data_IF_464218034052
#
_entry.id   IF_464218034052
#
_cell.length_a   1.000
_cell.length_b   1.000
_cell.length_c   1.000
_cell.angle_alpha   90.00
_cell.angle_beta   90.00
_cell.angle_gamma   90.00
#
_symmetry.space_group_name_H-M   'P 1'
#
loop_
_entity.id
_entity.type
_entity.pdbx_description
1 polymer ?
#
# COMPACT_ATOMS: atom_id res chain seq x y z
N UNK A 1 -19.73 -8.06 -27.96
CA UNK A 1 -18.94 -8.82 -27.33
C UNK A 1 -18.45 -10.00 -27.29
N UNK A 2 -16.70 -10.42 -27.85
CA UNK A 2 -16.23 -11.55 -27.77
C UNK A 2 -16.44 -12.15 -26.40
N UNK A 3 -16.32 -13.24 -25.99
CA UNK A 3 -16.15 -14.00 -24.88
C UNK A 3 -14.32 -14.63 -24.55
N UNK A 4 -13.72 -13.81 -23.72
CA UNK A 4 -12.11 -14.33 -23.75
C UNK A 4 -11.80 -15.77 -23.20
N UNK A 5 -10.52 -16.42 -23.88
CA UNK A 5 -10.40 -17.35 -23.60
C UNK A 5 -9.30 -17.32 -22.10
N UNK A 6 -8.67 -18.40 -21.82
CA UNK A 6 -7.63 -18.02 -20.45
C UNK A 6 -6.37 -17.46 -20.96
N UNK A 7 -5.75 -17.92 -22.33
CA UNK A 7 -4.88 -16.82 -23.12
C UNK A 7 -5.57 -15.44 -23.43
N UNK A 8 -6.61 -15.40 -23.99
CA UNK A 8 -6.58 -13.59 -24.39
C UNK A 8 -6.56 -12.86 -23.31
N UNK A 9 -7.45 -13.51 -21.82
CA UNK A 9 -7.66 -12.82 -20.50
C UNK A 9 -5.92 -12.64 -20.07
N UNK A 10 -5.14 -13.34 -19.84
CA UNK A 10 -3.63 -13.04 -19.85
C UNK A 10 -2.99 -12.02 -20.21
N UNK A 11 -3.32 -12.32 -21.71
CA UNK A 11 -2.77 -11.43 -22.54
C UNK A 11 -2.69 -9.40 -22.54
N UNK A 12 -4.39 -9.64 -22.32
CA UNK A 12 -4.58 -8.66 -22.05
C UNK A 12 -4.35 -7.65 -20.72
N UNK A 13 -4.22 -8.77 -19.60
CA UNK A 13 -3.77 -8.49 -18.38
C UNK A 13 -2.69 -7.78 -18.45
N UNK A 14 -1.30 -8.70 -19.08
CA UNK A 14 0.08 -8.84 -18.48
C UNK A 14 -0.04 -7.08 -20.14
N UNK A 15 -0.60 -6.83 -20.62
CA UNK A 15 -0.22 -6.01 -22.03
C UNK A 15 -0.47 -4.66 -21.06
N UNK A 16 -1.52 -4.36 -19.89
CA UNK A 16 -1.92 -3.67 -18.88
C UNK A 16 -1.34 -2.74 -17.96
N UNK A 17 -0.23 -4.34 -17.83
CA UNK A 17 0.16 -4.32 -16.50
C UNK A 17 1.16 -2.71 -16.32
N UNK A 18 2.05 -2.28 -17.14
CA UNK A 18 3.38 -1.18 -17.17
C UNK A 18 3.37 -0.50 -18.17
N UNK A 19 3.01 0.45 -18.00
CA UNK A 19 3.80 1.66 -18.75
C UNK A 19 5.38 1.83 -19.03
N UNK A 20 6.33 1.23 -20.03
CA UNK A 20 7.31 1.98 -19.44
C UNK A 20 8.03 3.23 -19.21
N UNK A 21 8.29 3.35 -18.52
CA UNK A 21 8.78 4.91 -18.14
C UNK A 21 9.86 5.29 -17.17
N UNK A 22 10.60 6.19 -17.20
CA UNK A 22 11.84 6.39 -16.04
C UNK A 22 11.33 6.99 -14.71
N UNK A 23 11.57 6.20 -13.41
CA UNK A 23 11.36 6.72 -12.75
C UNK A 23 11.47 8.38 -12.72
N UNK A 24 10.30 9.10 -11.12
CA UNK A 24 10.33 10.44 -10.89
C UNK A 24 8.68 11.02 -11.35
N UNK A 25 7.78 10.25 -11.42
CA UNK A 25 6.35 10.91 -11.12
C UNK A 25 6.09 9.65 -9.86
N UNK A 26 5.43 10.21 -8.99
CA UNK A 26 5.06 9.62 -7.97
C UNK A 26 2.81 10.67 -7.84
N UNK A 27 2.57 9.13 -7.39
CA UNK A 27 1.23 9.28 -6.92
C UNK A 27 0.78 9.33 -5.65
N UNK A 28 -0.12 9.33 -4.93
CA UNK A 28 0.03 9.62 -3.47
C UNK A 28 -2.08 9.30 -3.82
N UNK A 29 -2.36 8.17 -2.73
CA UNK A 29 -3.81 8.46 -2.50
C UNK A 29 -4.06 8.28 -0.66
N UNK A 30 -4.79 8.74 -0.11
CA UNK A 30 -4.68 8.58 1.72
C UNK A 30 -5.88 7.88 1.88
N UNK A 31 -6.31 7.06 2.40
CA UNK A 31 -7.84 6.75 3.22
C UNK A 31 -7.77 7.44 4.12
N UNK A 32 -8.85 7.89 4.29
CA UNK A 32 -9.34 8.52 5.53
C UNK A 32 -10.83 7.72 6.12
N UNK A 33 -10.58 7.49 6.95
CA UNK A 33 -11.08 6.55 8.14
C UNK A 33 -12.57 7.55 8.81
N UNK A 34 -14.09 7.44 8.89
CA UNK A 34 -14.73 8.15 9.25
C UNK A 34 -15.62 8.24 10.18
N UNK A 35 -15.82 8.32 11.25
CA UNK A 35 -16.74 8.50 12.26
C UNK A 35 -18.04 9.53 13.10
N UNK A 36 -19.40 9.09 12.51
CA UNK A 36 -20.06 7.93 11.53
C UNK A 36 -19.91 7.57 10.35
N UNK A 37 -20.12 6.46 10.02
CA UNK A 37 -19.96 6.28 9.00
C UNK A 37 -20.84 6.68 7.58
N UNK A 38 -20.81 8.31 7.18
CA UNK A 38 -21.56 8.92 6.47
C UNK A 38 -20.81 9.42 5.51
N UNK A 39 -19.77 9.20 4.57
CA UNK A 39 -19.50 9.59 3.40
C UNK A 39 -20.08 10.05 2.54
N UNK A 40 -20.16 11.34 2.22
CA UNK A 40 -21.06 11.36 1.25
C UNK A 40 -20.78 10.51 -0.43
N UNK A 41 -21.81 10.29 -1.34
CA UNK A 41 -21.30 9.40 -2.47
C UNK A 41 -20.92 10.53 -3.74
N UNK A 42 -19.86 9.68 -4.42
CA UNK A 42 -19.62 10.58 -5.83
C UNK A 42 -18.25 10.88 -5.52
N UNK A 43 -17.56 11.68 -6.82
CA UNK A 43 -16.23 12.08 -6.55
C UNK A 43 -16.21 13.17 -7.09
N UNK A 44 -15.48 13.96 -6.08
CA UNK A 44 -15.22 15.30 -6.11
C UNK A 44 -14.18 15.61 -6.18
N UNK A 45 -13.80 17.06 -7.62
CA UNK A 45 -12.66 17.56 -7.55
C UNK A 45 -12.25 17.91 -6.53
N UNK A 46 -10.99 18.24 -6.51
CA UNK A 46 -10.02 18.90 -5.33
C UNK A 46 -9.16 19.73 -6.00
N UNK A 47 -8.14 20.79 -5.60
CA UNK A 47 -7.09 21.63 -6.17
C UNK A 47 -6.55 20.95 -6.78
N UNK A 48 -5.68 19.72 -7.04
CA UNK A 48 -4.81 18.85 -7.70
C UNK A 48 -5.33 17.48 -8.17
N UNK A 49 -5.90 17.19 -6.88
CA UNK A 49 -6.70 15.73 -7.45
C UNK A 49 -8.01 15.65 -6.96
N UNK A 50 -8.77 14.36 -6.76
CA UNK A 50 -10.07 13.95 -6.27
C UNK A 50 -10.04 13.56 -4.69
N UNK A 51 -11.69 13.44 -4.66
CA UNK A 51 -11.86 13.19 -3.32
C UNK A 51 -13.04 12.44 -3.65
N UNK A 52 -12.89 11.02 -3.29
CA UNK A 52 -13.98 9.89 -3.45
C UNK A 52 -14.51 9.55 -2.03
N UNK A 53 -15.26 8.34 -2.33
CA UNK A 53 -15.63 7.66 -1.18
C UNK A 53 -15.85 6.05 -1.70
N UNK A 54 -14.87 5.24 -0.98
CA UNK A 54 -14.94 4.03 -1.36
C UNK A 54 -16.29 2.85 -0.62
N UNK A 55 -16.35 3.44 0.64
CA UNK A 55 -17.53 3.15 1.86
C UNK A 55 -17.87 4.69 2.07
N UNK A 56 -19.42 3.86 2.79
CA UNK A 56 -20.46 4.74 3.94
C UNK A 56 -18.91 5.06 4.64
N UNK A 57 -18.17 4.87 5.20
CA UNK A 57 -16.89 4.64 6.17
C UNK A 57 -15.82 5.49 5.47
N UNK A 58 -14.92 5.03 4.26
CA UNK A 58 -13.90 5.12 3.80
C UNK A 58 -13.99 6.42 2.63
N UNK A 59 -13.23 7.55 3.26
CA UNK A 59 -13.26 8.46 2.17
C UNK A 59 -11.54 8.46 1.17
N UNK A 60 -11.27 8.68 0.31
CA UNK A 60 -9.85 8.26 -0.03
C UNK A 60 -10.28 9.68 -0.87
N UNK A 61 -8.48 10.48 -0.89
CA UNK A 61 -8.11 11.37 -1.52
C UNK A 61 -6.97 10.86 -2.14
N UNK A 62 -6.92 11.01 -3.26
CA UNK A 62 -6.27 10.63 -4.39
C UNK A 62 -5.55 11.82 -4.89
N UNK A 63 -4.49 12.19 -4.52
CA UNK A 63 -3.70 13.39 -6.03
C UNK A 63 -3.11 12.65 -7.26
N UNK A 64 -2.79 13.72 -7.97
CA UNK A 64 -2.72 13.23 -9.26
C UNK A 64 -1.04 12.64 -9.60
N UNK A 65 -0.63 12.12 -10.87
CA UNK A 65 0.69 12.19 -11.11
C UNK A 65 1.36 13.08 -11.44
N UNK A 66 2.72 12.81 -10.08
CA UNK A 66 3.23 14.53 -9.47
C UNK A 66 4.78 13.93 -10.00
N UNK A 67 5.53 15.29 -10.75
CA UNK A 67 7.03 15.15 -10.87
C UNK A 67 7.58 15.27 -9.34
N UNK A 68 8.09 14.27 -9.08
CA UNK A 68 8.93 14.02 -7.80
C UNK A 68 7.83 14.32 -7.40
N UNK A 69 8.62 13.19 -5.85
CA UNK A 69 8.40 13.32 -4.69
C UNK A 69 7.62 14.32 -3.84
N UNK A 70 8.50 15.80 -4.01
CA UNK A 70 8.10 17.13 -3.47
C UNK A 70 7.06 17.51 -3.83
N UNK A 71 6.30 17.33 -5.08
CA UNK A 71 5.52 17.76 -5.83
C UNK A 71 3.88 17.25 -5.20
N UNK A 72 4.66 16.07 -5.16
CA UNK A 72 3.60 14.83 -4.83
C UNK A 72 2.74 15.28 -3.28
N UNK A 73 3.95 15.24 -2.26
CA UNK A 73 4.03 15.74 -0.81
C UNK A 73 2.70 16.76 -0.62
N UNK A 74 3.48 18.30 -1.29
CA UNK A 74 2.21 19.50 -1.36
C UNK A 74 1.12 19.08 -1.81
N UNK A 75 1.62 18.76 -3.27
CA UNK A 75 0.28 18.57 -3.42
C UNK A 75 -1.30 18.07 -3.08
N UNK A 76 -0.68 16.55 -2.13
CA UNK A 76 -1.58 16.16 -1.24
C UNK A 76 -1.86 16.62 0.22
N UNK A 77 -0.65 17.38 0.85
CA UNK A 77 -1.34 17.70 1.56
C UNK A 77 -2.00 19.00 1.65
N UNK A 78 -1.98 19.82 0.54
CA UNK A 78 -3.14 21.14 0.34
C UNK A 78 -4.58 20.23 -0.04
N UNK A 79 -4.91 19.37 -0.44
CA UNK A 79 -6.15 18.38 -0.84
C UNK A 79 -6.68 17.78 0.60
N UNK A 80 -5.49 17.37 1.31
CA UNK A 80 -5.92 16.76 2.66
C UNK A 80 -6.17 17.74 3.16
N UNK A 81 -5.66 18.75 3.38
CA UNK A 81 -6.10 19.78 4.21
C UNK A 81 -7.72 20.40 3.81
N UNK A 82 -7.93 20.47 2.87
CA UNK A 82 -9.13 20.79 1.85
C UNK A 82 -10.61 19.59 2.36
N UNK A 83 -9.93 18.35 2.27
CA UNK A 83 -10.57 16.92 2.46
C UNK A 83 -10.88 17.06 4.45
N UNK A 84 -9.97 17.74 4.88
CA UNK A 84 -10.57 17.73 6.28
C UNK A 84 -11.43 18.50 6.88
N UNK A 85 -11.34 20.03 6.04
CA UNK A 85 -12.01 21.23 6.52
C UNK A 85 -13.42 20.21 5.69
N UNK A 86 -13.83 20.18 4.17
CA UNK A 86 -15.28 19.12 3.92
C UNK A 86 -15.90 18.17 5.26
N UNK A 87 -15.07 17.21 5.68
CA UNK A 87 -15.40 15.82 6.64
C UNK A 87 -15.79 17.35 7.97
N UNK A 88 -14.98 18.45 8.39
CA UNK A 88 -15.65 18.93 9.35
C UNK A 88 -17.05 19.38 9.01
N UNK A 89 -17.33 20.15 8.03
CA UNK A 89 -18.24 20.53 7.63
C UNK A 89 -19.34 20.12 7.84
N UNK A 90 -19.28 18.96 7.52
CA UNK A 90 -20.25 17.50 7.58
C UNK A 90 -20.34 16.77 8.95
N UNK A 91 -19.71 17.40 10.36
CA UNK A 91 -19.75 16.98 11.37
C UNK A 91 -19.46 15.84 11.89
N UNK A 92 -18.57 15.28 10.63
CA UNK A 92 -17.81 14.07 10.99
C UNK A 92 -16.35 13.97 11.03
N UNK A 93 -15.82 12.79 11.71
CA UNK A 93 -14.62 12.69 12.82
C UNK A 93 -13.55 12.02 11.94
N UNK A 94 -12.57 12.05 11.52
CA UNK A 94 -11.39 11.58 10.23
C UNK A 94 -10.76 10.82 12.20
N UNK A 95 -10.84 8.97 12.15
CA UNK A 95 -10.14 8.72 12.91
C UNK A 95 -8.64 8.73 12.72
N UNK A 96 -7.58 9.03 13.39
CA UNK A 96 -6.34 8.63 13.10
C UNK A 96 -5.58 7.36 13.34
N UNK A 97 -6.63 6.38 14.25
CA UNK A 97 -6.16 5.07 13.53
C UNK A 97 -6.48 4.26 12.71
N UNK A 98 -6.30 3.50 11.90
CA UNK A 98 -6.37 2.61 10.93
C UNK A 98 -7.92 1.46 11.00
N UNK A 99 -8.49 1.61 12.48
CA UNK A 99 -9.29 1.01 13.19
C UNK A 99 -10.03 1.49 13.53
N UNK A 100 -11.74 0.87 13.26
CA UNK A 100 -12.76 0.84 14.30
C UNK A 100 -14.22 0.38 13.56
N UNK A 101 -14.55 -0.55 12.01
CA UNK A 101 -15.53 -1.80 13.09
C UNK A 101 -14.93 -2.68 11.24
N UNK A 102 -14.89 -3.89 11.14
CA UNK A 102 -15.40 -4.76 10.35
C UNK A 102 -16.68 -5.80 10.88
N UNK A 103 -17.79 -5.95 9.69
CA UNK A 103 -18.39 -6.54 10.26
C UNK A 103 -18.09 -8.20 10.38
N UNK A 104 -18.61 -8.72 11.05
CA UNK A 104 -18.39 -10.75 11.21
C UNK A 104 -18.32 -11.14 10.03
N UNK A 105 -19.83 -10.55 9.34
CA UNK A 105 -21.12 -11.41 8.59
C UNK A 105 -20.28 -11.12 6.61
N UNK A 106 -19.34 -10.10 6.73
CA UNK A 106 -18.79 -9.61 5.46
C UNK A 106 -18.15 -10.65 4.78
N UNK A 107 -17.70 -10.29 3.14
CA UNK A 107 -17.12 -11.45 2.55
C UNK A 107 -16.07 -10.98 2.35
N UNK A 108 -15.04 -12.23 2.21
CA UNK A 108 -13.71 -12.35 2.19
C UNK A 108 -13.33 -11.25 0.99
N UNK A 109 -13.63 -10.36 0.23
CA UNK A 109 -13.23 -9.36 -0.81
C UNK A 109 -13.67 -7.75 0.10
N UNK A 110 -14.58 -8.24 0.76
CA UNK A 110 -14.58 -6.90 1.70
C UNK A 110 -13.78 -6.25 2.74
N UNK A 111 -12.82 -6.95 3.26
CA UNK A 111 -11.71 -7.21 3.75
C UNK A 111 -10.67 -5.61 3.20
N UNK A 112 -11.11 -5.03 2.09
CA UNK A 112 -10.42 -3.89 1.94
C UNK A 112 -11.41 -2.76 2.12
N UNK A 113 -12.57 -2.79 2.21
CA UNK A 113 -13.36 -1.22 2.62
C UNK A 113 -13.69 -0.81 4.16
N UNK A 114 -13.19 -1.68 5.32
CA UNK A 114 -13.45 -0.95 6.39
C UNK A 114 -12.20 -0.69 7.38
N UNK A 115 -10.62 -0.62 6.70
CA UNK A 115 -9.42 -0.12 6.86
C UNK A 115 -9.14 0.83 6.45
N UNK A 116 -7.90 1.78 6.47
CA UNK A 116 -7.59 3.22 6.04
C UNK A 116 -6.20 2.91 5.90
N UNK A 117 -5.62 3.18 4.41
CA UNK A 117 -4.35 2.56 4.44
C UNK A 117 -3.84 4.20 3.49
N UNK A 118 -2.64 4.10 2.70
CA UNK A 118 -1.64 5.02 2.10
C UNK A 118 -1.37 4.11 0.54
N UNK A 119 -1.44 4.32 -0.09
CA UNK A 119 -1.53 3.76 -1.89
C UNK A 119 -0.47 4.88 -2.31
N UNK A 120 0.74 4.68 -2.72
CA UNK A 120 1.70 5.06 -3.54
C UNK A 120 2.09 4.13 -4.91
N UNK A 121 1.43 5.12 -6.04
CA UNK A 121 2.09 4.86 -7.13
C UNK A 121 3.18 5.41 -7.93
N UNK A 122 4.04 4.34 -8.58
CA UNK A 122 5.35 5.02 -8.75
C UNK A 122 5.65 4.45 -9.94
N UNK A 123 6.15 5.21 -11.09
CA UNK A 123 7.07 4.48 -12.48
C UNK A 123 7.60 3.14 -12.61
N UNK A 124 7.55 2.06 -13.18
CA UNK A 124 7.30 0.75 -13.31
C UNK A 124 8.88 0.30 -13.57
N UNK A 125 9.43 1.67 -14.34
CA UNK A 125 11.28 1.45 -14.91
C UNK A 125 11.01 0.78 -16.23
N UNK A 126 11.72 1.10 -17.10
CA UNK A 126 11.79 0.48 -18.59
C UNK A 126 12.01 -1.20 -18.03
N UNK A 127 11.96 -1.81 -19.62
CA UNK A 127 12.45 -3.14 -19.31
C UNK A 127 13.88 -3.88 -19.32
N UNK A 128 14.64 -2.70 -19.91
CA UNK A 128 16.64 -2.90 -19.22
C UNK A 128 16.61 -3.26 -17.74
N UNK A 129 17.76 -3.54 -17.96
CA UNK A 129 18.32 -4.07 -16.65
C UNK A 129 18.95 -2.72 -15.47
N UNK A 130 19.36 -3.22 -14.50
CA UNK A 130 19.71 -2.60 -12.93
C UNK A 130 18.74 -2.46 -12.33
N UNK A 131 19.22 -1.32 -11.06
CA UNK A 131 18.28 -1.35 -9.63
C UNK A 131 16.97 -0.20 -10.17
N UNK A 132 16.67 0.38 -11.38
CA UNK A 132 15.90 1.46 -11.81
C UNK A 132 14.73 0.56 -12.88
N UNK A 133 15.47 -0.82 -13.61
CA UNK A 133 14.62 -1.50 -14.69
C UNK A 133 13.47 -2.08 -13.90
N UNK A 134 12.51 -2.25 -14.73
CA UNK A 134 11.10 -3.04 -14.48
C UNK A 134 11.41 -4.28 -13.77
N UNK A 135 12.55 -5.37 -13.81
CA UNK A 135 12.37 -6.66 -13.14
C UNK A 135 12.49 -6.25 -11.40
N UNK A 136 13.94 -5.45 -11.49
CA UNK A 136 14.50 -4.95 -10.24
C UNK A 136 13.51 -4.35 -9.43
N UNK A 137 12.76 -2.92 -9.65
CA UNK A 137 11.67 -2.63 -9.35
C UNK A 137 10.51 -3.57 -8.69
N UNK A 138 10.48 -4.15 -9.80
CA UNK A 138 8.82 -5.43 -9.33
C UNK A 138 9.60 -6.12 -8.31
N UNK A 139 10.54 -6.65 -8.21
CA UNK A 139 10.93 -8.23 -7.15
C UNK A 139 11.17 -6.93 -5.65
N UNK A 140 11.92 -5.59 -6.02
CA UNK A 140 12.34 -5.07 -4.77
C UNK A 140 10.88 -4.51 -4.15
N UNK A 141 10.20 -4.38 -4.88
CA UNK A 141 8.58 -3.81 -4.18
C UNK A 141 7.92 -4.63 -3.36
N UNK A 142 7.96 -5.94 -4.05
CA UNK A 142 7.19 -7.15 -3.41
C UNK A 142 8.28 -7.56 -1.97
N UNK A 143 9.32 -7.27 -1.82
CA UNK A 143 10.17 -7.58 -0.44
C UNK A 143 10.19 -6.77 0.11
N UNK A 144 10.28 -5.55 -0.28
CA UNK A 144 9.70 -4.20 0.79
C UNK A 144 8.82 -4.16 1.35
N UNK A 145 7.78 -4.54 0.89
CA UNK A 145 6.35 -4.66 0.97
C UNK A 145 5.71 -5.18 2.68
N UNK A 146 6.42 -6.29 2.97
CA UNK A 146 6.41 -6.55 4.51
C UNK A 146 7.12 -5.62 5.54
N UNK A 147 8.08 -5.12 5.02
CA UNK A 147 9.17 -3.98 6.07
C UNK A 147 8.20 -2.72 5.78
N UNK A 148 8.00 -2.26 5.02
CA UNK A 148 7.02 -1.39 4.92
C UNK A 148 5.54 -1.29 6.21
N UNK A 149 5.28 -2.46 6.01
CA UNK A 149 3.75 -2.98 6.69
C UNK A 149 4.34 -2.91 8.11
N UNK A 150 4.85 -3.58 8.21
CA UNK A 150 5.40 -3.51 10.01
C UNK A 150 6.28 -2.11 10.44
N UNK A 151 6.74 -1.75 9.64
CA UNK A 151 7.23 -0.19 10.33
C UNK A 151 6.26 1.18 10.65
N UNK A 152 4.96 0.53 9.38
CA UNK A 152 4.05 1.35 9.54
C UNK A 152 2.28 1.10 9.94
N UNK A 153 2.69 0.15 10.66
CA UNK A 153 1.28 -0.60 11.28
C UNK A 153 0.81 -0.14 12.30
N UNK A 154 -0.46 0.33 12.14
CA UNK A 154 -0.92 1.32 12.72
C UNK A 154 -2.20 0.87 13.32
N UNK A 155 -3.17 -0.17 13.17
CA UNK A 155 -3.79 -0.58 13.51
C UNK A 155 -4.78 -1.92 13.87
N UNK A 156 -4.00 -1.52 15.90
CA UNK A 156 -4.54 -2.56 16.76
C UNK A 156 -5.43 -2.89 17.15
N UNK A 157 -6.53 -2.10 17.40
CA UNK A 157 -7.69 -2.11 17.72
C UNK A 157 -9.05 -2.69 16.81
N UNK A 158 -9.81 -3.02 17.08
CA UNK A 158 -11.07 -3.67 16.88
C UNK A 158 -12.29 -3.10 17.92
N UNK A 159 -13.49 -2.58 17.92
CA UNK A 159 -14.12 -1.77 18.33
C UNK A 159 -13.73 -1.52 19.91
N UNK A 160 -12.57 -0.91 20.23
CA UNK A 160 -11.68 0.11 20.92
C UNK A 160 -10.81 -1.05 21.62
N UNK A 161 -10.97 -2.34 21.28
CA UNK A 161 -10.14 -3.36 22.16
C UNK A 161 -8.94 -3.99 21.29
N UNK A 162 -7.66 -4.35 21.92
CA UNK A 162 -6.56 -4.61 21.36
C UNK A 162 -7.39 -6.31 20.59
N UNK A 163 -6.57 -6.37 19.35
CA UNK A 163 -6.81 -7.51 18.60
C UNK A 163 -5.75 -8.74 19.03
N UNK A 164 -4.87 -8.31 19.07
CA UNK A 164 -3.40 -9.31 19.27
C UNK A 164 -2.54 -9.08 17.94
N UNK A 165 -3.58 -8.42 17.10
CA UNK A 165 -2.11 -7.34 15.83
C UNK A 165 -1.87 -6.14 15.82
N UNK A 166 -0.70 -6.17 15.02
CA UNK A 166 -0.84 -4.50 15.01
C UNK A 166 -0.81 -3.85 14.06
N UNK A 167 -1.28 -4.39 12.67
CA UNK A 167 -2.13 -4.33 11.90
C UNK A 167 -3.29 -5.41 11.31
N UNK A 168 -4.48 -5.44 11.71
CA UNK A 168 -5.82 -5.76 11.28
C UNK A 168 -6.03 -5.67 9.69
N UNK A 169 -5.53 -4.53 9.16
CA UNK A 169 -5.22 -4.65 7.53
C UNK A 169 -4.88 -5.81 6.64
N UNK A 170 -3.34 -5.74 7.54
CA UNK A 170 -2.38 -6.59 7.45
C UNK A 170 -2.78 -8.18 7.71
N UNK A 171 -3.32 -8.26 8.79
CA UNK A 171 -4.05 -9.55 9.25
C UNK A 171 -4.98 -10.10 8.30
N UNK A 172 -5.46 -9.39 6.82
CA UNK A 172 -6.18 -9.89 6.01
C UNK A 172 -5.84 -10.15 4.76
N UNK A 173 -4.22 -9.83 4.67
CA UNK A 173 -3.13 -10.18 3.64
C UNK A 173 -2.33 -11.18 4.18
N UNK A 174 -2.71 -11.94 5.59
CA UNK A 174 -1.34 -12.44 6.17
C UNK A 174 -0.80 -14.17 5.05
N UNK A 175 -2.00 -14.84 3.90
CA UNK A 175 -1.76 -15.53 3.66
C UNK A 175 -1.13 -15.07 1.73
N UNK A 176 -1.03 -14.06 1.71
CA UNK A 176 -0.66 -13.76 -0.06
C UNK A 176 0.84 -14.10 -0.55
N UNK A 177 1.68 -14.27 -1.27
CA UNK A 177 3.02 -14.19 -1.32
C UNK A 177 3.71 -13.37 -0.88
N UNK A 178 5.16 -13.62 -0.61
CA UNK A 178 5.98 -12.31 -0.10
C UNK A 178 6.58 -11.63 -1.70
N UNK A 179 7.63 -12.81 -2.57
CA UNK A 179 7.94 -12.53 -3.68
C UNK A 179 6.70 -12.20 -5.10
N UNK A 180 7.17 -11.56 -6.09
CA UNK A 180 6.31 -12.01 -6.82
C UNK A 180 6.34 -13.07 -7.23
N UNK A 181 4.90 -13.85 -8.06
CA UNK A 181 4.95 -15.29 -9.03
C UNK A 181 6.13 -15.30 -9.73
N UNK A 182 6.69 -16.65 -9.42
CA UNK A 182 8.08 -16.82 -10.72
C UNK A 182 8.00 -16.62 -12.63
N UNK A 183 8.58 -15.99 -13.04
CA UNK A 183 8.87 -15.30 -14.52
C UNK A 183 8.80 -13.98 -14.50
N UNK A 184 8.56 -13.38 -15.75
CA UNK A 184 8.47 -12.03 -16.43
C UNK A 184 7.26 -11.03 -15.05
N UNK A 185 8.07 -9.65 -14.97
CA UNK A 185 6.71 -8.95 -14.13
C UNK A 185 5.40 -8.85 -14.78
N UNK A 186 4.99 -8.79 -16.09
CA UNK A 186 3.65 -8.75 -16.46
C UNK A 186 3.39 -10.43 -16.37
N UNK A 187 3.91 -10.96 -16.81
CA UNK A 187 3.30 -12.90 -16.83
C UNK A 187 3.00 -13.03 -15.06
N UNK A 188 3.51 -12.45 -14.20
CA UNK A 188 3.59 -13.01 -12.91
C UNK A 188 2.45 -12.49 -12.29
N UNK A 189 2.24 -10.95 -13.01
CA UNK A 189 0.73 -9.88 -12.88
C UNK A 189 -0.32 -10.89 -13.31
N UNK A 190 -0.41 -10.80 -14.80
CA UNK A 190 -1.36 -11.54 -15.28
C UNK A 190 -1.59 -13.32 -14.71
N UNK A 191 -0.63 -13.74 -13.83
CA UNK A 191 -0.74 -15.24 -13.28
C UNK A 191 -1.82 -15.29 -11.64
N UNK A 192 -1.47 -13.85 -11.01
CA UNK A 192 -1.61 -13.62 -10.26
C UNK A 192 -3.54 -13.01 -10.11
N UNK A 193 -3.63 -12.22 -11.33
CA UNK A 193 -5.20 -11.66 -11.54
C UNK A 193 -6.04 -12.94 -11.76
N UNK A 194 -5.38 -14.13 -12.53
CA UNK A 194 -6.76 -15.01 -13.23
C UNK A 194 -6.24 -16.27 -12.16
N UNK A 195 -5.57 -15.99 -11.00
CA UNK A 195 -5.65 -16.86 -9.86
C UNK A 195 -6.39 -16.19 -8.58
N UNK A 196 -6.47 -15.30 -8.74
CA UNK A 196 -7.26 -14.56 -7.65
C UNK A 196 -8.41 -14.33 -7.59
N UNK A 197 -9.19 -14.93 -6.30
CA UNK A 197 -10.32 -15.04 -5.97
C UNK A 197 -11.63 -14.17 -6.30
N UNK A 198 -12.57 -14.43 -6.68
CA UNK A 198 -13.91 -13.41 -6.94
C UNK A 198 -14.58 -12.77 -6.19
N UNK A 199 -15.60 -12.43 -6.09
CA UNK A 199 -16.66 -12.01 -4.99
C UNK A 199 -17.76 -13.67 -4.98
N UNK A 200 -17.42 -14.18 -5.72
CA UNK A 200 -17.86 -15.58 -6.37
C UNK A 200 -17.41 -16.70 -5.59
N UNK A 201 -16.30 -16.58 -5.10
CA UNK A 201 -15.33 -17.48 -4.36
C UNK A 201 -14.68 -18.15 -5.70
N UNK A 202 -15.07 -18.28 -6.92
CA UNK A 202 -13.61 -18.98 -7.91
C UNK A 202 -12.87 -17.73 -8.80
N UNK A 203 -11.86 -17.99 -9.18
CA UNK A 203 -10.97 -17.43 -9.63
C UNK A 203 -11.32 -17.41 -11.07
N UNK A 204 -10.77 -16.19 -12.22
CA UNK A 204 -11.18 -15.97 -13.18
C UNK A 204 -11.21 -17.49 -14.20
N UNK A 205 -9.59 -18.06 -13.79
CA UNK A 205 -9.48 -19.31 -14.63
C UNK A 205 -10.21 -20.62 -14.41
N UNK A 206 -10.49 -20.64 -13.63
CA UNK A 206 -11.96 -21.63 -12.69
C UNK A 206 -13.32 -21.41 -13.07
N UNK A 207 -13.59 -19.94 -13.46
CA UNK A 207 -14.45 -19.47 -14.39
C UNK A 207 -14.93 -20.05 -15.41
N UNK A 208 -13.69 -19.61 -16.32
CA UNK A 208 -13.30 -20.03 -17.67
C UNK A 208 -13.53 -21.54 -17.95
N UNK A 209 -12.78 -22.13 -17.37
CA UNK A 209 -12.44 -23.50 -17.33
C UNK A 209 -13.97 -23.99 -17.19
N UNK A 210 -14.91 -23.57 -16.12
CA UNK A 210 -16.13 -24.02 -16.08
C UNK A 210 -16.96 -23.65 -17.10
N UNK A 211 -16.80 -22.83 -18.05
CA UNK A 211 -17.41 -22.32 -18.99
C UNK A 211 -18.13 -21.40 -19.10
N UNK A 212 -17.52 -20.18 -18.12
CA UNK A 212 -18.49 -18.87 -18.13
C UNK A 212 -17.63 -17.65 -19.41
N UNK A 213 -18.67 -17.10 -19.71
CA UNK A 213 -18.28 -16.26 -20.72
C UNK A 213 -17.82 -14.84 -20.15
N UNK A 214 -16.80 -14.89 -20.23
CA UNK A 214 -15.84 -13.43 -19.56
C UNK A 214 -15.70 -12.46 -20.82
N UNK A 215 -16.06 -10.78 -20.21
CA UNK A 215 -16.08 -10.63 -20.96
C UNK A 215 -14.89 -9.57 -20.65
N UNK A 216 -14.24 -8.54 -21.49
CA UNK A 216 -13.39 -7.45 -21.28
C UNK A 216 -13.42 -6.51 -19.88
N UNK A 217 -14.99 -6.26 -19.50
CA UNK A 217 -15.30 -5.22 -18.68
C UNK A 217 -15.67 -5.87 -17.27
N UNK A 218 -15.67 -7.38 -17.51
CA UNK A 218 -16.03 -8.43 -16.42
C UNK A 218 -13.86 -8.35 -16.01
N UNK A 219 -13.30 -8.09 -16.58
CA UNK A 219 -11.57 -8.26 -16.58
C UNK A 219 -11.37 -7.21 -15.85
N UNK A 220 -11.79 -5.70 -16.25
CA UNK A 220 -11.91 -4.59 -15.69
C UNK A 220 -12.18 -4.67 -14.21
N UNK A 221 -13.21 -4.66 -14.15
CA UNK A 221 -14.11 -4.77 -12.38
C UNK A 221 -12.99 -5.90 -11.62
N UNK A 222 -13.02 -7.07 -12.12
CA UNK A 222 -12.06 -7.85 -11.35
C UNK A 222 -10.69 -7.14 -11.07
N UNK A 223 -9.90 -6.80 -11.85
CA UNK A 223 -8.72 -6.10 -11.64
C UNK A 223 -8.98 -4.66 -10.77
N UNK A 224 -10.10 -4.21 -10.72
CA UNK A 224 -10.13 -2.57 -10.26
C UNK A 224 -10.79 -3.17 -8.44
N UNK A 225 -11.28 -4.18 -8.61
CA UNK A 225 -11.12 -4.72 -7.13
C UNK A 225 -9.99 -5.30 -6.35
N UNK A 226 -9.48 -5.89 -7.00
CA UNK A 226 -7.78 -6.70 -6.60
C UNK A 226 -7.38 -5.47 -5.33
N UNK A 227 -6.64 -5.64 -4.53
CA UNK A 227 -5.70 -4.88 -3.22
C UNK A 227 -4.57 -5.66 -2.74
N UNK A 228 -4.09 -6.58 -3.63
CA UNK A 228 -2.47 -7.05 -3.28
C UNK A 228 -1.96 -5.64 -2.56
N UNK A 229 -0.91 -6.18 -1.80
CA UNK A 229 0.42 -5.38 -1.43
C UNK A 229 1.09 -4.36 -2.55
N UNK A 230 1.10 -5.49 -3.46
CA UNK A 230 2.00 -4.67 -4.68
C UNK A 230 0.96 -4.92 -6.29
N UNK A 231 0.50 -4.00 -6.82
CA UNK A 231 -0.05 -4.46 -8.03
C UNK A 231 0.56 -3.50 -9.31
N UNK A 232 0.18 -4.60 -10.68
CA UNK A 232 0.78 -3.77 -11.72
C UNK A 232 -0.59 -2.78 -12.33
N UNK A 233 -0.55 -1.67 -12.41
CA UNK A 233 -2.11 -0.91 -13.11
C UNK A 233 -1.51 -0.12 -13.83
N UNK A 234 -0.43 0.14 -14.75
CA UNK A 234 -0.03 0.73 -15.86
C UNK A 234 0.98 1.58 -15.25
N UNK A 235 1.02 1.08 -14.09
CA UNK A 235 2.51 2.43 -13.05
C UNK A 235 2.43 0.87 -11.97
N UNK A 236 3.77 0.86 -11.28
CA UNK A 236 3.94 0.18 -9.86
C UNK A 236 2.84 0.77 -8.62
N UNK A 237 2.61 -0.15 -8.27
CA UNK A 237 1.53 0.03 -6.69
C UNK A 237 1.65 -0.37 -5.33
N UNK A 238 2.36 0.38 -4.53
CA UNK A 238 2.09 -0.18 -3.07
C UNK A 238 1.23 -0.06 -2.69
N UNK A 239 0.54 -0.24 -1.84
CA UNK A 239 -1.10 -0.78 -0.65
C UNK A 239 -0.75 -1.28 0.50
N UNK A 240 0.47 -1.02 1.08
CA UNK A 240 1.23 -1.79 2.61
C UNK A 240 1.36 -0.92 3.78
N UNK A 241 0.99 0.03 3.61
CA UNK A 241 1.45 1.11 5.32
C UNK A 241 -0.32 1.42 5.82
N UNK A 242 -0.36 1.38 7.08
CA UNK A 242 -1.78 1.63 7.69
C UNK A 242 -2.10 3.28 7.31
N UNK A 243 -3.18 3.74 7.65
CA UNK A 243 -3.18 5.29 7.53
C UNK A 243 -2.13 5.56 9.04
N UNK A 244 -0.95 7.13 8.83
CA UNK A 244 -0.66 7.35 10.02
C UNK A 244 -1.63 8.47 10.38
N UNK A 245 -1.17 8.97 11.96
CA UNK A 245 -1.90 10.20 12.60
C UNK A 245 -1.15 11.54 11.80
N UNK A 246 -1.84 12.23 11.75
CA UNK A 246 -1.50 13.82 11.46
C UNK A 246 -0.63 14.15 9.91
N UNK A 247 0.61 14.43 9.98
CA UNK A 247 1.63 14.62 8.67
C UNK A 247 2.44 13.46 8.61
N UNK A 248 1.97 12.15 9.51
CA UNK A 248 3.45 11.44 9.26
C UNK A 248 2.50 10.22 7.77
N UNK A 249 1.84 10.46 7.08
CA UNK A 249 1.74 10.03 6.22
C UNK A 249 2.34 9.89 4.72
N UNK A 250 3.03 11.05 5.22
CA UNK A 250 4.51 11.39 3.80
C UNK A 250 5.29 10.48 3.98
N UNK A 251 5.42 9.97 5.47
CA UNK A 251 6.35 8.97 5.66
C UNK A 251 6.66 7.52 4.96
N UNK A 252 5.34 6.65 4.62
CA UNK A 252 5.45 5.45 3.66
C UNK A 252 5.85 6.23 2.72
N UNK A 253 4.81 7.07 1.86
CA UNK A 253 5.34 7.77 0.54
C UNK A 253 6.71 7.59 0.17
N UNK A 254 7.24 8.77 1.14
CA UNK A 254 8.85 9.02 0.97
C UNK A 254 9.54 7.97 1.56
N UNK A 255 9.59 7.01 1.86
CA UNK A 255 10.37 5.75 1.97
C UNK A 255 10.10 4.88 0.74
N UNK A 256 8.92 4.65 0.49
CA UNK A 256 8.36 3.98 -0.75
C UNK A 256 9.24 4.70 -2.78
N UNK A 257 8.94 5.74 -2.29
CA UNK A 257 9.41 6.50 -3.87
C UNK A 257 11.56 6.13 -3.51
N UNK A 258 11.67 6.93 -2.28
CA UNK A 258 13.11 6.99 -2.45
C UNK A 258 14.19 5.62 -2.59
N UNK A 259 13.13 4.58 -2.28
CA UNK A 259 14.05 3.23 -2.05
C UNK A 259 13.86 2.87 -3.18
N UNK A 260 12.62 2.79 -3.77
CA UNK A 260 12.61 2.54 -5.83
C UNK A 260 13.40 3.47 -6.46
N UNK A 261 13.50 4.86 -6.04
CA UNK A 261 13.61 5.60 -7.10
C UNK A 261 15.12 5.83 -6.79
N UNK A 262 16.21 6.35 -6.17
CA UNK A 262 17.45 6.20 -6.23
C UNK A 262 18.18 4.66 -6.43
N UNK A 263 18.97 4.92 -7.22
CA UNK A 263 19.60 3.57 -7.29
C UNK A 263 20.48 3.00 -6.30
N UNK A 264 20.86 3.60 -5.66
CA UNK A 264 21.93 3.64 -4.91
C UNK A 264 21.12 3.23 -3.42
N UNK A 265 20.04 3.43 -2.72
CA UNK A 265 18.76 2.93 -2.01
C UNK A 265 18.13 2.38 -2.32
N UNK A 266 18.08 2.03 -3.51
CA UNK A 266 17.40 0.74 -4.18
C UNK A 266 18.12 -0.63 -4.28
N UNK A 267 19.66 -0.73 -4.55
CA UNK A 267 20.36 -1.78 -4.16
C UNK A 267 20.92 -2.30 -2.53
N UNK A 268 20.91 -0.96 -1.84
CA UNK A 268 20.95 -1.18 -0.19
C UNK A 268 19.53 -1.79 0.24
N UNK A 269 18.62 -1.47 0.28
CA UNK A 269 17.02 -2.22 0.20
C UNK A 269 17.11 -3.60 -0.06
N UNK A 270 17.25 -3.86 -1.04
CA UNK A 270 17.53 -4.96 -2.01
C UNK A 270 18.41 -5.87 -1.21
N UNK A 271 19.57 -5.66 -0.64
CA UNK A 271 20.58 -5.94 0.41
C UNK A 271 19.67 -6.48 1.56
N UNK A 272 18.93 -5.40 1.96
CA UNK A 272 18.11 -5.64 3.01
C UNK A 272 17.18 -6.67 2.78
N UNK A 273 16.09 -6.66 1.47
CA UNK A 273 14.82 -7.59 1.92
C UNK A 273 15.05 -8.70 0.85
N UNK A 274 15.87 -9.35 0.17
CA UNK A 274 16.17 -10.20 -0.57
C UNK A 274 15.75 -12.08 -0.09
N UNK A 275 16.21 -11.89 0.83
CA UNK A 275 16.50 -13.09 1.82
C UNK A 275 15.11 -13.34 2.54
N UNK A 276 14.34 -12.55 2.54
CA UNK A 276 12.56 -12.03 3.22
C UNK A 276 11.67 -13.24 2.10
N UNK A 277 12.20 -13.48 0.80
CA UNK A 277 11.61 -14.36 0.23
C UNK A 277 11.42 -15.57 0.50
N UNK A 278 12.00 -16.12 1.42
CA UNK A 278 12.27 -17.53 1.88
C UNK A 278 11.84 -17.39 3.54
N UNK A 279 11.35 -16.78 4.33
CA UNK A 279 11.23 -15.96 5.59
C UNK A 279 9.24 -16.80 5.97
N UNK A 280 9.04 -17.65 6.63
CA UNK A 280 7.99 -18.60 6.61
C UNK A 280 6.90 -17.50 7.38
N UNK A 281 5.81 -17.78 6.83
CA UNK A 281 4.87 -16.77 6.92
C UNK A 281 4.94 -15.27 7.45
N UNK A 282 6.05 -14.93 6.83
CA UNK A 282 6.51 -13.02 6.69
C UNK A 282 5.25 -12.05 7.18
N UNK A 283 4.16 -12.77 6.08
CA UNK A 283 2.93 -11.36 6.38
C UNK A 283 1.87 -11.48 7.46
N UNK A 284 1.83 -13.00 8.25
CA UNK A 284 1.55 -12.93 9.29
C UNK A 284 2.17 -12.35 10.30
N UNK A 285 3.32 -12.26 10.35
CA UNK A 285 4.49 -12.24 10.76
C UNK A 285 4.74 -10.21 10.86
N UNK A 286 4.53 -9.85 9.58
CA UNK A 286 4.44 -8.38 9.60
C UNK A 286 3.05 -7.63 9.78
N UNK A 287 1.95 -8.16 10.27
CA UNK A 287 0.93 -7.66 10.28
C UNK A 287 0.58 -7.91 11.88
N UNK A 288 1.41 -9.04 12.12
CA UNK A 288 0.62 -9.31 14.18
C UNK A 288 1.73 -9.00 15.03
N UNK A 289 3.28 -9.11 14.91
CA UNK A 289 4.51 -8.80 15.44
C UNK A 289 4.69 -7.36 15.18
N UNK A 290 4.93 -6.85 13.75
CA UNK A 290 5.33 -5.72 13.22
C UNK A 290 6.83 -5.74 13.42
N UNK A 291 7.76 -4.48 13.94
CA UNK A 291 9.11 -4.31 14.19
C UNK A 291 9.12 -4.81 15.56
N UNK A 292 8.18 -5.86 15.99
CA UNK A 292 8.80 -6.67 17.53
C UNK A 292 9.58 -7.99 16.76
N UNK A 293 9.50 -8.54 15.53
CA UNK A 293 9.69 -9.44 14.80
C UNK A 293 10.88 -8.77 14.33
N UNK A 294 11.87 -9.87 15.19
CA UNK A 294 13.58 -9.49 14.98
C UNK A 294 14.32 -9.27 13.25
N UNK A 295 13.48 -9.97 12.00
CA UNK A 295 13.80 -9.63 10.82
C UNK A 295 13.63 -9.45 9.96
N UNK A 296 12.17 -8.65 10.76
CA UNK A 296 11.57 -7.17 9.94
C UNK A 296 12.25 -6.08 10.10
N UNK A 297 12.64 -6.31 11.73
CA UNK A 297 13.28 -4.92 12.17
C UNK A 297 14.11 -4.54 11.73
N UNK A 298 15.58 -5.64 11.49
CA UNK A 298 17.10 -5.93 10.79
C UNK A 298 16.78 -5.18 9.84
N UNK A 299 15.71 -5.41 9.03
CA UNK A 299 15.43 -4.76 7.40
C UNK A 299 14.77 -3.63 7.31
N UNK A 300 13.82 -3.13 8.25
CA UNK A 300 13.68 -1.87 8.59
C UNK A 300 15.08 -0.69 8.79
N UNK A 301 15.48 -1.39 9.62
CA UNK A 301 16.34 -0.28 10.27
C UNK A 301 17.62 -0.12 9.05
N UNK A 302 17.84 -0.65 8.36
CA UNK A 302 18.61 -0.75 7.06
C UNK A 302 18.48 -0.22 5.80
N UNK A 303 16.99 -0.21 5.29
CA UNK A 303 15.94 0.52 4.39
C UNK A 303 15.91 2.00 5.21
N UNK A 304 15.55 1.96 6.49
CA UNK A 304 15.37 4.04 6.85
C UNK A 304 16.84 4.08 6.82
N UNK A 305 18.05 3.85 7.14
CA UNK A 305 19.30 4.20 6.74
C UNK A 305 19.21 4.62 5.16
N UNK A 306 19.01 3.50 4.38
CA UNK A 306 19.37 3.98 3.30
C UNK A 306 18.48 5.09 2.38
N UNK A 307 17.40 4.99 3.19
CA UNK A 307 16.42 6.07 2.73
C UNK A 307 16.68 7.52 3.29
N UNK A 308 17.11 7.81 4.23
CA UNK A 308 17.56 8.84 5.04
C UNK A 308 19.57 9.30 4.19
N UNK A 309 20.00 8.48 3.87
CA UNK A 309 21.10 8.77 3.26
C UNK A 309 20.98 9.08 1.60
N UNK A 310 19.72 9.01 1.06
CA UNK A 310 19.61 9.04 -0.12
C UNK A 310 18.83 10.66 -0.47
N UNK A 311 18.02 10.60 0.80
CA UNK A 311 17.26 12.03 0.85
C UNK A 311 18.25 12.99 1.26
N UNK A 312 19.13 12.92 2.41
CA UNK A 312 20.60 13.42 2.06
C UNK A 312 21.18 13.96 0.86
N UNK A 313 21.32 13.25 0.14
CA UNK A 313 22.14 13.23 -1.23
C UNK A 313 21.31 14.19 -2.13
N UNK A 314 19.87 13.42 -2.34
CA UNK A 314 18.83 14.67 -2.94
C UNK A 314 18.69 15.64 -2.41
N UNK A 315 18.95 16.59 -1.70
CA UNK A 315 18.93 17.59 -1.09
C UNK A 315 17.44 18.12 -0.52
N UNK A 316 16.69 16.46 0.20
CA UNK A 316 15.13 17.23 0.38
C UNK A 316 15.41 17.89 1.83
N UNK A 317 13.95 18.72 1.65
CA UNK A 317 13.83 19.39 2.67
C UNK A 317 14.22 18.95 4.10
N UNK A 318 14.73 19.68 4.88
CA UNK A 318 14.69 19.46 6.17
C UNK A 318 14.03 18.92 6.64
N UNK A 319 12.95 19.78 6.79
CA UNK A 319 11.53 19.33 7.79
C UNK A 319 10.88 17.43 7.53
N UNK A 320 11.68 17.35 6.34
CA UNK A 320 10.92 16.15 5.85
C UNK A 320 12.24 14.48 6.47
N UNK A 321 13.49 15.47 6.38
CA UNK A 321 14.49 14.51 6.41
C UNK A 321 14.55 14.24 7.95
N UNK A 322 14.04 15.55 8.92
CA UNK A 322 14.05 15.16 10.29
C UNK A 322 13.29 14.87 10.86
N UNK A 323 11.26 14.72 10.53
CA UNK A 323 10.72 13.66 10.47
C UNK A 323 11.02 12.04 10.15
N UNK A 324 12.01 12.11 9.43
CA UNK A 324 12.05 10.57 8.82
C UNK A 324 13.23 9.89 10.41
N UNK A 325 14.20 10.95 10.70
CA UNK A 325 14.78 10.88 11.83
C UNK A 325 14.41 10.42 13.11
N UNK A 326 13.45 11.22 13.23
CA UNK A 326 12.74 11.14 14.34
C UNK A 326 11.71 10.19 14.82
N UNK A 327 10.64 9.72 13.51
CA UNK A 327 10.17 7.87 13.00
C UNK A 327 11.12 6.87 13.52
N UNK A 328 12.27 7.25 12.85
CA UNK A 328 13.24 6.40 12.76
C UNK A 328 13.88 5.78 14.63
N UNK A 329 14.40 7.22 15.35
CA UNK A 329 14.60 6.89 16.58
C UNK A 329 13.47 6.53 17.35
N UNK A 330 11.83 7.40 17.59
CA UNK A 330 10.76 7.09 18.02
C UNK A 330 10.80 5.04 18.46
N UNK A 331 10.72 4.59 16.90
CA UNK A 331 10.10 3.41 16.65
C UNK A 331 10.72 2.17 15.83
N UNK A 332 11.73 2.92 14.55
CA UNK A 332 12.67 1.49 14.02
C UNK A 332 13.92 1.18 14.92
N UNK A 333 14.52 1.80 15.45
CA UNK A 333 15.46 1.31 16.22
C UNK A 333 15.54 1.01 17.83
N UNK A 334 14.11 0.75 17.83
CA UNK A 334 13.48 0.10 19.22
C UNK A 334 12.61 -0.47 19.16
N UNK A 335 12.48 -1.21 17.56
CA UNK A 335 11.43 -2.67 17.47
C UNK A 335 10.13 -2.35 17.59
N UNK A 336 9.65 -1.08 17.56
CA UNK A 336 8.49 -0.21 17.45
C UNK A 336 7.86 0.29 16.23
N UNK A 337 7.02 0.33 16.35
CA UNK A 337 5.59 1.00 15.16
C UNK A 337 4.71 1.81 15.77
N UNK A 338 3.78 2.45 15.43
CA UNK A 338 3.08 3.62 15.44
C UNK A 338 1.78 2.55 16.10
N UNK A 339 1.42 1.52 15.95
CA UNK A 339 0.29 0.36 16.75
C UNK A 339 0.84 0.24 18.37
N UNK A 340 2.27 0.56 18.94
CA UNK A 340 2.44 0.27 20.36
C UNK A 340 2.38 1.44 20.79
N UNK A 341 2.23 2.52 20.34
CA UNK A 341 1.31 3.88 20.77
C UNK A 341 0.50 3.87 21.55
N UNK A 342 -0.56 2.90 20.65
CA UNK A 342 -1.95 3.08 20.56
C UNK A 342 -2.17 2.18 21.47
N UNK A 343 -1.60 1.11 21.77
CA UNK A 343 -1.63 -0.18 22.91
C UNK A 343 -1.51 0.51 24.22
N UNK A 344 -0.02 0.82 24.39
CA UNK A 344 0.25 1.39 25.27
C UNK A 344 -0.75 2.22 26.21
N UNK A 345 -1.54 3.05 25.14
CA UNK A 345 -2.44 4.21 25.57
C UNK A 345 -3.60 3.36 26.11
N UNK A 346 -4.46 2.19 25.39
CA UNK A 346 -5.06 0.99 25.98
C UNK A 346 -5.00 0.82 27.39
N UNK A 347 -3.62 0.40 27.13
CA UNK A 347 -3.26 -0.19 28.70
C UNK A 347 -3.51 0.60 29.76
N UNK A 348 -2.58 1.97 29.57
CA UNK A 348 -2.82 3.05 30.47
C UNK A 348 -4.27 3.48 31.30
N UNK A 349 -5.37 3.10 29.92
CA UNK A 349 -6.71 3.56 30.30
C UNK A 349 -7.66 2.66 30.96
N UNK A 350 -7.27 1.24 31.56
CA UNK A 350 -7.48 -0.33 31.47
C UNK A 350 -7.22 -0.29 33.41
#
# INVERSE_FOLDING_TARGET
MTALTEQSAADLIAAGAFSPGLPGFVGIAVDLLLDPASAPTGRRPLRHGFLDARSPRVMVVSGPPSPGLDVALRRMTDDLAASTRLVEQHRLTVVDQATDTVHPDGPEHALGTATAGIRIGLEAGLDGGGALGLRHRWALAHTLAPVLAAAFANAPLRHGRPTGWRSVRQALRRDLPVGPPAGEARESWAGYVMDARTASGRSLREAIRAGARLTENDLQRHLAALRPPVAARGHLELDVADRQPGRDWRLPATLAAVLLDDPRASEEAWQATAHLVDEPRLWERAGRDALTDSVLAAAARDCFVAAYAALARQGAERELRDAIADFTDKYVHRGRCPADDVLDQVAARS
#
